data_IF_040811110200
#
_entry.id   IF_040811110200
#
_cell.length_a   1.000
_cell.length_b   1.000
_cell.length_c   1.000
_cell.angle_alpha   90.00
_cell.angle_beta   90.00
_cell.angle_gamma   90.00
#
_symmetry.space_group_name_H-M   'P 1'
#
loop_
_entity.id
_entity.type
_entity.pdbx_description
1 polymer ?
#
# COMPACT_ATOMS: atom_id res chain seq x y z
N UNK A 1 5.24 9.06 26.81
CA UNK A 1 5.32 7.69 26.48
C UNK A 1 4.98 7.82 24.72
N UNK A 2 6.21 7.89 23.95
CA UNK A 2 6.27 7.73 22.40
C UNK A 2 5.66 6.57 21.70
N UNK A 3 4.41 6.78 21.76
CA UNK A 3 3.98 5.53 20.74
C UNK A 3 4.17 5.01 19.83
N UNK A 4 4.98 4.36 20.02
CA UNK A 4 5.64 3.71 18.67
C UNK A 4 4.61 2.66 18.17
N UNK A 5 4.58 2.73 17.12
CA UNK A 5 3.20 1.87 16.14
C UNK A 5 3.35 0.33 15.77
N UNK A 6 3.24 -0.27 16.98
CA UNK A 6 3.33 -1.22 17.03
C UNK A 6 1.65 -2.03 16.30
N UNK A 7 2.21 -3.72 16.70
CA UNK A 7 0.61 -4.37 15.73
C UNK A 7 -0.39 -3.55 16.90
N UNK A 8 0.11 -3.92 18.09
CA UNK A 8 -1.23 -3.92 19.61
C UNK A 8 -2.25 -2.54 19.24
N UNK A 9 -1.14 -1.31 19.08
CA UNK A 9 -1.55 0.23 19.00
C UNK A 9 -2.39 0.24 17.26
N UNK A 10 -2.03 -0.28 16.14
CA UNK A 10 -2.92 -0.20 15.25
C UNK A 10 -3.93 -1.82 15.53
N UNK A 11 -4.12 -2.50 16.33
CA UNK A 11 -5.15 -3.09 16.58
C UNK A 11 -6.42 -2.00 17.37
N UNK A 12 -6.07 -1.60 18.54
CA UNK A 12 -6.66 -0.54 19.01
C UNK A 12 -7.32 0.28 18.63
N UNK A 13 -6.98 1.01 17.05
CA UNK A 13 -7.56 2.05 16.41
C UNK A 13 -8.39 1.18 15.51
N UNK A 14 -8.23 0.10 14.75
CA UNK A 14 -8.69 -0.37 13.76
C UNK A 14 -10.14 -1.07 14.74
N UNK A 15 -10.14 -1.50 16.14
CA UNK A 15 -11.36 -2.08 16.93
C UNK A 15 -12.13 -0.10 17.35
N UNK A 16 -11.57 1.14 17.53
CA UNK A 16 -12.28 1.78 17.78
C UNK A 16 -12.85 2.30 16.26
N UNK A 17 -12.31 2.56 15.26
CA UNK A 17 -13.02 2.57 14.21
C UNK A 17 -14.17 1.12 13.57
N UNK A 18 -14.49 0.09 14.00
CA UNK A 18 -15.95 -0.46 14.61
C UNK A 18 -16.80 0.04 15.44
N UNK A 19 -15.77 0.12 16.61
CA UNK A 19 -17.06 0.84 17.65
C UNK A 19 -17.56 2.66 17.08
N UNK A 20 -17.28 3.08 16.01
CA UNK A 20 -17.57 4.11 15.30
C UNK A 20 -18.08 3.72 14.07
N UNK A 21 -19.21 2.21 13.96
CA UNK A 21 -20.17 2.23 13.06
C UNK A 21 -19.33 1.07 11.71
N UNK A 22 -17.97 1.25 11.72
CA UNK A 22 -17.58 0.65 10.39
C UNK A 22 -17.29 -0.47 9.87
N UNK A 23 -18.50 -0.97 9.22
CA UNK A 23 -18.61 -2.84 9.45
C UNK A 23 -17.48 -2.73 8.25
N UNK A 24 -16.70 -2.57 7.48
CA UNK A 24 -16.67 -3.29 5.89
C UNK A 24 -15.31 -2.29 5.51
N UNK A 25 -14.61 -2.79 4.88
CA UNK A 25 -13.37 -1.67 4.32
C UNK A 25 -13.33 -3.06 2.72
N UNK A 26 -13.63 -2.45 1.46
CA UNK A 26 -12.74 -3.02 0.52
C UNK A 26 -11.50 -3.33 0.15
N UNK A 27 -10.92 -2.56 0.13
CA UNK A 27 -9.10 -1.84 -0.25
C UNK A 27 -8.51 -0.74 1.29
N UNK A 28 -7.51 -1.86 1.58
CA UNK A 28 -6.95 -0.66 3.00
C UNK A 28 -5.72 -1.10 2.14
N UNK A 29 -4.90 0.49 2.10
CA UNK A 29 -3.63 0.72 1.58
C UNK A 29 -2.79 0.93 2.84
N UNK A 30 -1.99 0.25 2.87
CA UNK A 30 -0.73 0.13 3.72
C UNK A 30 0.30 0.84 3.01
N UNK A 31 1.42 1.36 3.94
CA UNK A 31 2.78 1.59 3.79
C UNK A 31 4.27 0.58 4.29
N UNK A 32 3.72 -0.20 4.22
CA UNK A 32 4.31 -1.19 4.59
C UNK A 32 4.78 -1.58 6.08
N UNK A 33 4.48 -0.58 6.97
CA UNK A 33 4.56 -0.51 8.24
C UNK A 33 4.65 -2.26 8.58
N UNK A 34 5.51 -2.62 9.56
CA UNK A 34 5.41 -3.50 10.28
C UNK A 34 4.41 -3.99 11.24
N UNK A 35 3.47 -5.07 10.99
CA UNK A 35 2.24 -5.72 12.17
C UNK A 35 1.31 -5.04 11.99
N UNK A 36 1.20 -3.53 11.01
CA UNK A 36 -0.22 -3.04 10.83
C UNK A 36 -1.02 -4.53 9.67
N UNK A 37 -0.57 -4.77 8.69
CA UNK A 37 -1.46 -5.40 7.69
C UNK A 37 -1.86 -6.78 8.78
N UNK A 38 -1.04 -7.69 9.58
CA UNK A 38 -1.61 -8.51 10.58
C UNK A 38 -2.69 -8.19 11.43
N UNK A 39 -2.74 -6.49 11.78
CA UNK A 39 -4.31 -6.07 12.69
C UNK A 39 -4.93 -5.75 11.57
N UNK A 40 -4.73 -5.33 10.45
CA UNK A 40 -5.92 -5.34 9.34
C UNK A 40 -6.72 -7.32 9.25
N UNK A 41 -5.86 -7.74 8.82
CA UNK A 41 -6.57 -9.15 8.43
C UNK A 41 -7.14 -9.91 10.05
N UNK A 42 -7.15 -9.61 11.57
CA UNK A 42 -7.54 -9.74 12.50
C UNK A 42 -9.27 -9.30 12.79
N UNK A 43 -9.41 -7.69 12.21
CA UNK A 43 -10.85 -7.09 12.68
C UNK A 43 -11.11 -7.24 11.31
N UNK A 44 -10.29 -7.72 10.38
CA UNK A 44 -11.02 -7.13 9.23
C UNK A 44 -10.41 -8.93 8.08
N UNK A 45 -10.83 -9.62 8.13
CA UNK A 45 -10.35 -10.89 7.04
C UNK A 45 -10.98 -10.56 5.56
N UNK A 46 -12.15 -10.23 5.27
CA UNK A 46 -12.76 -10.12 3.88
C UNK A 46 -12.04 -9.21 2.48
N UNK A 47 -11.02 -7.95 3.32
CA UNK A 47 -10.54 -6.56 2.80
C UNK A 47 -9.29 -7.14 1.50
N UNK A 48 -8.80 -6.53 0.81
CA UNK A 48 -7.47 -6.59 0.13
C UNK A 48 -6.93 -5.12 0.65
N UNK A 49 -5.79 -5.82 1.25
CA UNK A 49 -4.41 -5.45 1.43
C UNK A 49 -3.70 -5.29 0.34
N UNK A 50 -3.45 -3.80 -0.50
CA UNK A 50 -2.66 -3.00 -0.86
C UNK A 50 -1.38 -2.36 -0.48
N UNK A 51 -0.32 -2.20 -1.30
CA UNK A 51 0.30 -1.13 -1.15
C UNK A 51 -0.18 0.58 -1.10
N UNK A 52 0.34 1.44 -0.68
CA UNK A 52 0.14 2.71 -1.26
C UNK A 52 0.89 3.08 -1.84
N UNK A 53 0.22 3.18 -3.45
CA UNK A 53 0.96 3.81 -4.25
C UNK A 53 1.60 5.47 -4.18
N UNK A 54 0.59 6.36 -3.44
CA UNK A 54 1.07 7.28 -2.99
C UNK A 54 2.49 7.67 -2.19
N UNK A 55 2.65 6.82 -1.35
CA UNK A 55 3.51 6.12 0.05
C UNK A 55 4.77 5.91 -1.50
N UNK A 56 4.48 4.82 -1.75
CA UNK A 56 5.22 4.43 -3.08
C UNK A 56 6.11 5.60 -3.69
N UNK A 57 5.69 6.48 -4.44
CA UNK A 57 5.77 7.10 -5.41
C UNK A 57 6.42 8.56 -4.66
N UNK A 58 6.20 8.94 -3.20
CA UNK A 58 6.68 10.07 -2.35
C UNK A 58 8.12 9.22 -1.85
N UNK A 59 8.01 8.32 -1.63
CA UNK A 59 9.61 7.13 -1.42
C UNK A 59 10.49 7.53 -2.20
N UNK A 60 9.96 6.68 -3.62
CA UNK A 60 11.08 6.68 -4.69
C UNK A 60 11.60 8.36 -4.85
N UNK A 61 10.71 9.35 -5.31
CA UNK A 61 10.75 10.81 -5.55
C UNK A 61 11.70 11.25 -4.33
N UNK A 62 12.16 10.67 -3.18
CA UNK A 62 13.04 11.16 -2.06
C UNK A 62 14.61 10.97 -2.58
N UNK A 63 14.88 10.12 -2.99
CA UNK A 63 16.20 9.67 -3.65
C UNK A 63 16.49 10.46 -4.87
N UNK A 64 15.66 11.26 -4.92
CA UNK A 64 15.92 12.10 -6.67
C UNK A 64 15.78 13.96 -5.99
N UNK A 65 17.25 14.66 -6.48
CA UNK A 65 17.11 16.09 -6.35
C UNK A 65 15.51 16.79 -6.77
N UNK A 66 15.51 17.40 -6.28
CA UNK A 66 14.18 18.49 -5.94
C UNK A 66 13.85 18.82 -8.10
N UNK A 67 15.40 19.47 -8.65
CA UNK A 67 15.18 19.53 -10.15
C UNK A 67 14.93 18.77 -10.75
N UNK A 68 14.92 17.74 -10.41
CA UNK A 68 14.64 16.03 -11.49
C UNK A 68 13.57 15.50 -11.17
N UNK A 69 12.80 15.99 -9.59
CA UNK A 69 11.55 14.95 -9.71
C UNK A 69 10.14 15.28 -10.24
N UNK A 70 10.35 16.26 -10.90
CA UNK A 70 8.91 16.44 -12.15
C UNK A 70 9.26 15.69 -13.47
N UNK A 71 10.09 15.80 -14.06
CA UNK A 71 10.76 14.78 -14.92
C UNK A 71 10.26 13.62 -14.77
N UNK A 72 10.76 13.07 -13.13
CA UNK A 72 10.19 11.69 -12.97
C UNK A 72 8.67 10.72 -12.69
N UNK A 73 8.19 12.24 -12.08
CA UNK A 73 7.09 11.58 -11.04
C UNK A 73 5.65 11.84 -12.86
N UNK A 74 6.22 12.21 -13.40
CA UNK A 74 5.42 12.58 -14.58
C UNK A 74 4.83 10.73 -15.84
N UNK A 75 6.00 10.18 -15.69
CA UNK A 75 6.05 8.92 -16.34
C UNK A 75 5.65 7.41 -15.25
N UNK A 76 5.91 8.17 -13.78
CA UNK A 76 5.50 6.90 -12.91
C UNK A 76 3.92 7.62 -12.48
N UNK A 77 3.29 8.29 -13.16
CA UNK A 77 1.69 8.75 -12.88
C UNK A 77 1.07 8.39 -13.94
N UNK A 78 1.52 8.23 -15.57
CA UNK A 78 1.09 7.81 -16.48
C UNK A 78 1.06 6.31 -16.46
N UNK A 79 1.65 5.47 -15.65
CA UNK A 79 2.05 3.77 -15.83
C UNK A 79 3.31 3.66 -17.26
N UNK A 80 3.46 4.68 -17.48
CA UNK A 80 4.44 4.40 -18.74
C UNK A 80 5.30 3.71 -18.91
N UNK A 81 5.99 3.38 -17.52
CA UNK A 81 7.39 3.28 -16.95
C UNK A 81 7.14 1.40 -17.12
N UNK A 82 5.57 1.47 -16.62
CA UNK A 82 5.64 -0.28 -16.79
C UNK A 82 5.84 -0.91 -18.10
N UNK A 83 5.69 -0.44 -19.18
CA UNK A 83 5.67 -0.66 -20.43
C UNK A 83 7.01 -0.91 -21.09
N UNK A 84 8.10 0.15 -19.93
CA UNK A 84 9.33 0.21 -20.54
C UNK A 84 10.43 -0.60 -19.87
N UNK A 85 10.29 -1.54 -18.90
CA UNK A 85 10.85 -2.67 -18.29
C UNK A 85 11.40 -3.89 -19.25
N UNK A 86 12.34 -4.22 -19.67
CA UNK A 86 12.90 -5.05 -20.70
C UNK A 86 13.45 -6.52 -19.80
N UNK A 87 12.63 -6.60 -18.51
CA UNK A 87 12.79 -7.98 -17.95
C UNK A 87 11.52 -8.89 -18.56
N UNK A 88 11.93 -9.77 -19.47
CA UNK A 88 11.00 -10.76 -20.30
C UNK A 88 10.60 -11.58 -18.74
N UNK A 89 9.72 -11.10 -18.63
CA UNK A 89 8.73 -11.73 -17.72
C UNK A 89 7.60 -12.64 -18.46
N UNK A 90 7.09 -13.58 -18.98
CA UNK A 90 6.30 -14.23 -19.48
C UNK A 90 4.53 -13.74 -18.73
N UNK A 91 3.83 -13.17 -19.65
CA UNK A 91 2.34 -12.76 -18.94
C UNK A 91 1.09 -13.70 -18.62
N UNK A 92 2.30 -15.30 -18.35
CA UNK A 92 1.31 -16.12 -18.13
C UNK A 92 0.86 -16.96 -16.89
N UNK A 93 1.93 -16.01 -16.32
CA UNK A 93 1.61 -16.34 -14.60
C UNK A 93 0.98 -15.32 -13.37
N UNK A 94 -0.32 -14.18 -14.54
CA UNK A 94 -1.17 -13.23 -14.17
C UNK A 94 -2.30 -14.36 -13.79
N UNK A 95 -2.72 -15.73 -13.08
CA UNK A 95 -3.47 -16.22 -12.83
C UNK A 95 -3.98 -15.83 -11.76
N UNK A 96 -5.21 -14.50 -12.23
CA UNK A 96 -5.81 -13.80 -11.20
C UNK A 96 -7.10 -15.04 -11.24
N UNK A 97 -6.63 -15.48 -10.21
CA UNK A 97 -7.62 -16.45 -9.25
C UNK A 97 -8.69 -15.71 -8.75
N UNK A 98 -10.18 -15.28 -9.42
CA UNK A 98 -11.16 -15.33 -8.73
C UNK A 98 -11.71 -16.54 -8.44
N UNK A 99 -11.83 -16.62 -6.85
CA UNK A 99 -12.66 -17.16 -6.28
C UNK A 99 -12.67 -16.13 -4.69
#
# INVERSE_FOLDING_TARGET
MTKNESSKFWLSVLTELQNRRVKDIFIACVDGLTGFPAAIETVLPKKQIQFCIVHLVRNSLNYVSWKHRKALAEPLATGDSFLCFPLGYPQSDLHYQDT
#
